data_IF_281294055076
#
_entry.id   IF_281294055076
#
_cell.length_a   1.000
_cell.length_b   1.000
_cell.length_c   1.000
_cell.angle_alpha   90.00
_cell.angle_beta   90.00
_cell.angle_gamma   90.00
#
_symmetry.space_group_name_H-M   'P 1'
#
loop_
_entity.id
_entity.type
_entity.pdbx_description
1 polymer ?
#
# COMPACT_ATOMS: atom_id res chain seq x y z
N UNK A 1 -8.29 -0.64 -13.89
CA UNK A 1 -9.50 0.22 -12.67
C UNK A 1 -8.01 1.39 -12.77
N UNK A 2 -8.48 2.77 -12.60
CA UNK A 2 -7.76 3.80 -12.64
C UNK A 2 -8.76 5.25 -11.61
N UNK A 3 -8.17 5.90 -10.84
CA UNK A 3 -8.55 6.41 -9.61
C UNK A 3 -8.14 7.84 -9.71
N UNK A 4 -7.99 9.00 -9.12
CA UNK A 4 -7.24 9.99 -8.93
C UNK A 4 -8.07 10.42 -7.28
N UNK A 5 -7.40 10.80 -7.18
CA UNK A 5 -7.65 11.32 -5.51
C UNK A 5 -7.17 12.78 -5.15
N UNK A 6 -8.15 13.58 -4.59
CA UNK A 6 -7.41 15.39 -3.72
C UNK A 6 -7.26 15.03 -2.39
N UNK A 7 -6.34 15.42 -1.98
CA UNK A 7 -6.64 15.59 0.00
C UNK A 7 -6.43 16.94 0.23
N UNK A 8 -6.72 17.73 0.77
CA UNK A 8 -6.63 19.15 1.39
C UNK A 8 -6.40 19.42 2.90
N UNK A 9 -5.42 20.15 3.92
CA UNK A 9 -5.19 20.09 4.82
C UNK A 9 -4.85 18.97 5.67
N UNK A 10 -4.01 18.19 4.50
CA UNK A 10 -3.20 16.70 5.69
C UNK A 10 -2.26 17.10 6.42
N UNK A 11 -1.79 16.80 7.79
CA UNK A 11 -1.57 17.43 8.68
C UNK A 11 -0.20 16.59 8.27
N UNK A 12 1.10 16.78 8.15
CA UNK A 12 2.21 15.86 7.86
C UNK A 12 3.64 16.77 8.22
N UNK A 13 4.64 15.83 9.14
CA UNK A 13 5.54 16.84 9.51
C UNK A 13 5.81 18.28 10.42
N UNK A 14 4.62 18.15 10.83
CA UNK A 14 4.39 19.65 11.11
C UNK A 14 3.60 20.81 10.65
N UNK A 15 3.41 20.23 9.39
CA UNK A 15 2.83 21.69 8.20
C UNK A 15 1.40 20.83 7.81
N UNK A 16 1.10 21.90 6.62
CA UNK A 16 -0.47 21.67 6.33
C UNK A 16 0.06 21.13 5.17
N UNK A 17 -0.38 20.15 4.25
CA UNK A 17 -0.50 19.64 3.03
C UNK A 17 -1.46 19.45 1.98
N UNK A 18 -1.57 19.89 0.33
CA UNK A 18 -2.18 19.38 -0.40
C UNK A 18 -1.76 18.32 -0.95
N UNK A 19 -2.69 17.47 -1.42
CA UNK A 19 -2.09 15.85 -1.81
C UNK A 19 -2.79 15.62 -3.31
N UNK A 20 -2.06 15.17 -4.30
CA UNK A 20 -2.52 14.95 -5.61
C UNK A 20 -2.44 13.46 -5.70
N UNK A 21 -2.61 12.23 -5.71
CA UNK A 21 -2.65 10.96 -5.97
C UNK A 21 -3.57 9.78 -6.83
N UNK A 22 -2.68 9.45 -8.02
CA UNK A 22 -3.14 8.41 -8.69
C UNK A 22 -3.16 7.24 -8.78
N UNK A 23 -4.00 6.17 -9.02
CA UNK A 23 -3.47 4.84 -8.75
C UNK A 23 -4.45 4.57 -9.52
N UNK A 24 -3.44 3.29 -10.18
CA UNK A 24 -4.07 2.24 -11.40
C UNK A 24 -3.70 0.52 -10.85
N UNK A 25 -4.63 -0.05 -11.79
CA UNK A 25 -4.82 -1.66 -11.21
C UNK A 25 -4.68 -2.37 -12.84
N UNK A 26 -4.04 -2.96 -12.76
CA UNK A 26 -3.94 -3.76 -14.56
C UNK A 26 -3.58 -4.82 -14.15
N UNK A 27 -4.37 -5.53 -14.74
CA UNK A 27 -4.40 -7.19 -15.14
C UNK A 27 -3.73 -7.90 -16.34
N UNK A 28 -2.51 -8.09 -16.24
CA UNK A 28 -1.82 -8.47 -17.26
C UNK A 28 -2.25 -9.73 -17.82
N UNK A 29 -2.15 -10.80 -16.62
CA UNK A 29 -2.53 -11.84 -17.73
C UNK A 29 -2.99 -12.50 -16.59
N UNK A 30 -4.06 -13.52 -16.65
CA UNK A 30 -4.65 -14.11 -15.13
C UNK A 30 -3.79 -15.36 -14.81
N UNK A 31 -3.07 -14.85 -13.48
CA UNK A 31 -4.00 -14.53 -12.18
C UNK A 31 -3.05 -13.19 -11.95
N UNK A 32 -2.02 -12.87 -12.83
CA UNK A 32 -1.16 -12.06 -12.65
C UNK A 32 -1.86 -10.82 -12.59
N UNK A 33 -1.44 -9.93 -11.48
CA UNK A 33 -2.57 -8.31 -11.62
C UNK A 33 -1.11 -7.26 -10.93
N UNK A 34 -1.12 -6.40 -11.33
CA UNK A 34 -0.23 -5.03 -11.02
C UNK A 34 -0.96 -3.95 -10.94
N UNK A 35 -0.35 -3.35 -9.71
CA UNK A 35 -0.83 -2.15 -8.87
C UNK A 35 0.41 -1.64 -8.92
N UNK A 36 -0.17 0.02 -8.80
CA UNK A 36 0.87 1.42 -9.04
C UNK A 36 -0.15 2.27 -8.67
N UNK A 37 0.50 2.97 -7.43
CA UNK A 37 0.04 4.61 -6.89
C UNK A 37 1.45 5.31 -6.78
N UNK A 38 1.22 6.65 -7.20
CA UNK A 38 2.08 7.80 -7.26
C UNK A 38 1.25 8.98 -6.46
N UNK A 39 2.08 9.63 -5.70
CA UNK A 39 1.01 10.50 -5.42
C UNK A 39 2.33 11.97 -5.25
N UNK A 40 1.93 13.05 -4.97
CA UNK A 40 2.69 14.38 -4.79
C UNK A 40 2.02 15.10 -3.03
N UNK A 41 2.62 15.39 -2.55
CA UNK A 41 2.42 16.14 -1.63
C UNK A 41 3.00 17.59 -1.24
N UNK A 42 2.32 18.59 -1.44
CA UNK A 42 2.74 20.16 -1.61
C UNK A 42 2.30 20.79 -0.40
N UNK A 43 2.92 21.74 0.33
CA UNK A 43 2.94 22.39 1.56
C UNK A 43 1.79 23.55 1.25
N UNK A 44 1.35 24.27 2.11
CA UNK A 44 0.55 25.12 1.85
C UNK A 44 1.27 26.24 1.33
N UNK A 45 2.46 26.79 2.13
CA UNK A 45 3.34 27.78 1.39
C UNK A 45 4.20 27.32 0.23
N UNK A 46 4.19 26.27 0.04
CA UNK A 46 4.71 25.54 -1.16
C UNK A 46 6.50 25.79 -1.21
N UNK A 47 7.08 25.45 -0.11
CA UNK A 47 8.04 25.53 0.03
C UNK A 47 8.84 24.14 -0.02
N UNK A 48 7.67 23.27 0.67
CA UNK A 48 8.15 21.75 0.19
C UNK A 48 7.57 20.97 -0.29
N UNK A 49 7.81 19.88 -1.13
CA UNK A 49 6.88 19.15 -2.35
C UNK A 49 7.52 17.76 -2.19
N UNK A 50 6.73 16.84 -1.86
CA UNK A 50 6.99 15.89 -1.25
C UNK A 50 6.46 14.56 -2.44
N UNK A 51 7.02 13.46 -2.38
CA UNK A 51 6.74 12.66 -3.65
C UNK A 51 6.70 11.11 -3.06
N UNK A 52 6.00 10.48 -3.69
CA UNK A 52 6.16 8.82 -3.50
C UNK A 52 5.29 8.23 -4.34
N UNK A 53 5.75 6.73 -4.48
CA UNK A 53 5.10 5.91 -5.42
C UNK A 53 5.68 4.89 -5.20
N UNK A 54 4.03 3.64 -5.02
CA UNK A 54 3.86 1.72 -4.76
C UNK A 54 3.83 1.28 -6.14
N UNK A 55 4.44 0.28 -6.02
CA UNK A 55 4.49 -0.93 -7.03
C UNK A 55 4.03 -1.90 -6.54
N UNK A 56 3.24 -2.94 -6.80
CA UNK A 56 2.63 -4.05 -6.21
C UNK A 56 2.24 -5.23 -6.68
N UNK A 57 2.45 -5.98 -7.09
CA UNK A 57 2.01 -7.27 -7.64
C UNK A 57 1.29 -8.27 -7.05
N UNK A 58 0.15 -9.07 -7.79
CA UNK A 58 -0.57 -9.94 -6.83
C UNK A 58 -0.91 -11.14 -7.84
N UNK A 59 -0.74 -12.32 -7.65
CA UNK A 59 -1.08 -13.48 -8.19
C UNK A 59 -1.34 -14.64 -7.73
N UNK A 60 -1.88 -15.69 -7.87
CA UNK A 60 -2.43 -16.82 -7.51
C UNK A 60 -1.56 -18.30 -7.58
N UNK A 61 -1.00 -18.62 -6.62
CA UNK A 61 -0.24 -19.32 -6.50
C UNK A 61 -0.87 -20.90 -6.52
N UNK A 62 -2.11 -20.81 -6.41
CA UNK A 62 -3.04 -22.20 -6.28
C UNK A 62 -4.53 -21.41 -6.24
N UNK A 63 -5.62 -22.71 -6.48
CA UNK A 63 -7.23 -21.80 -6.48
C UNK A 63 -7.23 -21.39 -4.44
N UNK A 64 -6.46 -21.61 -3.72
CA UNK A 64 -6.60 -20.71 -2.37
C UNK A 64 -5.52 -20.08 -1.79
N UNK A 65 -4.57 -20.41 -2.66
CA UNK A 65 -2.98 -19.28 -2.10
C UNK A 65 -2.92 -18.09 -2.76
N UNK A 66 -2.94 -17.25 -2.23
CA UNK A 66 -2.45 -16.04 -3.23
C UNK A 66 -1.23 -15.19 -2.96
N UNK A 67 -0.04 -14.93 -3.90
CA UNK A 67 1.20 -14.46 -3.44
C UNK A 67 0.21 -12.77 -3.60
N UNK A 68 1.58 -12.04 -3.02
CA UNK A 68 1.74 -10.44 -3.06
C UNK A 68 2.93 -9.66 -2.47
N UNK A 69 3.24 -9.12 -3.40
CA UNK A 69 4.35 -8.32 -3.36
C UNK A 69 4.23 -6.78 -3.34
N UNK A 70 5.13 -6.22 -2.67
CA UNK A 70 4.83 -4.49 -3.09
C UNK A 70 6.06 -3.56 -2.37
N UNK A 71 6.86 -3.01 -3.68
CA UNK A 71 7.93 -2.00 -2.97
C UNK A 71 7.51 -0.66 -3.30
N UNK A 72 7.55 0.14 -2.27
CA UNK A 72 7.66 1.96 -2.50
C UNK A 72 8.75 2.61 -2.04
N UNK A 73 8.63 3.63 -2.01
CA UNK A 73 9.53 5.07 -2.05
C UNK A 73 8.92 6.04 -1.40
N UNK A 74 8.71 6.56 -0.69
CA UNK A 74 8.24 8.50 -0.55
C UNK A 74 9.37 8.85 0.93
N UNK A 75 8.93 10.06 0.63
CA UNK A 75 9.75 11.52 1.37
C UNK A 75 8.56 12.08 2.69
N UNK A 76 7.49 11.50 2.13
CA UNK A 76 6.19 12.20 2.78
C UNK A 76 6.13 12.21 4.29
N UNK A 77 5.94 10.96 4.93
CA UNK A 77 6.56 10.82 6.55
C UNK A 77 7.72 10.97 7.08
N UNK A 78 8.97 10.70 6.45
CA UNK A 78 9.92 10.72 6.30
C UNK A 78 11.29 10.89 5.33
N UNK A 79 12.59 11.40 5.31
CA UNK A 79 12.96 11.62 4.46
C UNK A 79 14.11 9.92 3.89
N UNK A 80 14.16 9.78 2.54
CA UNK A 80 14.51 8.34 2.15
C UNK A 80 13.61 7.13 2.47
N UNK A 81 12.36 7.84 2.90
CA UNK A 81 11.82 6.36 2.93
C UNK A 81 11.07 5.54 2.00
N UNK A 82 11.75 3.79 2.56
CA UNK A 82 11.31 2.95 1.67
C UNK A 82 10.25 1.75 2.06
N UNK A 83 9.53 1.01 1.54
CA UNK A 83 9.46 0.04 1.30
C UNK A 83 9.13 -1.28 1.11
N UNK A 84 9.75 -2.58 1.35
CA UNK A 84 9.46 -3.63 0.96
C UNK A 84 8.57 -4.41 1.60
N UNK A 85 7.50 -4.95 1.06
CA UNK A 85 6.58 -6.42 2.06
C UNK A 85 6.35 -7.58 0.39
N UNK A 86 6.28 -8.61 1.39
CA UNK A 86 5.61 -9.59 0.69
C UNK A 86 4.78 -10.53 1.21
N UNK A 87 3.61 -10.58 0.95
CA UNK A 87 2.38 -11.10 1.82
C UNK A 87 2.00 -12.73 1.00
N UNK A 88 1.11 -13.46 1.72
CA UNK A 88 0.81 -14.56 1.46
C UNK A 88 -1.26 -14.58 1.93
N UNK A 89 -1.81 -14.85 1.08
CA UNK A 89 -3.23 -15.12 1.31
C UNK A 89 -3.72 -16.43 1.37
N UNK A 90 -4.52 -16.82 2.39
CA UNK A 90 -4.56 -18.20 2.13
C UNK A 90 -6.69 -18.10 2.61
N UNK A 91 -6.97 -18.96 0.99
CA UNK A 91 -8.63 -19.01 1.47
C UNK A 91 -9.33 -19.67 2.10
N UNK A 92 -9.65 -19.97 3.01
CA UNK A 92 -10.05 -21.23 4.22
C UNK A 92 -11.54 -21.34 3.50
N UNK A 93 -12.36 -20.49 3.26
CA UNK A 93 -13.87 -21.04 2.95
C UNK A 93 -14.47 -18.91 2.27
N UNK A 94 -15.21 -19.45 1.34
CA UNK A 94 -15.68 -18.49 0.54
C UNK A 94 -15.56 -17.40 1.34
N UNK A 95 -16.60 -16.69 2.93
CA UNK A 95 -15.98 -15.64 3.88
C UNK A 95 -14.88 -15.68 4.42
N UNK A 96 -14.18 -16.40 4.46
CA UNK A 96 -12.64 -16.83 5.18
C UNK A 96 -11.20 -16.79 5.06
N UNK A 97 -10.28 -15.85 5.32
CA UNK A 97 -9.18 -15.69 4.41
C UNK A 97 -8.15 -15.12 5.52
N UNK A 98 -6.91 -16.24 5.91
CA UNK A 98 -5.73 -16.15 6.43
C UNK A 98 -5.08 -14.84 5.93
N UNK A 99 -4.23 -14.57 6.26
CA UNK A 99 -3.15 -13.47 5.93
C UNK A 99 -1.84 -13.75 6.70
N UNK A 100 -0.73 -13.78 6.02
CA UNK A 100 0.59 -13.44 6.38
C UNK A 100 1.13 -12.38 5.29
N UNK A 101 2.19 -11.46 6.39
CA UNK A 101 2.58 -10.50 5.41
C UNK A 101 4.18 -10.10 6.09
N UNK A 102 5.15 -10.23 5.56
CA UNK A 102 6.56 -9.54 6.24
C UNK A 102 6.90 -7.99 5.79
N UNK A 103 6.92 -7.08 6.46
CA UNK A 103 7.47 -5.66 5.80
C UNK A 103 8.77 -5.15 6.38
N UNK A 104 8.91 -5.12 5.85
CA UNK A 104 10.52 -4.10 5.87
C UNK A 104 10.32 -2.87 5.35
N UNK A 105 10.53 -1.90 6.16
CA UNK A 105 10.80 -0.46 6.23
C UNK A 105 12.11 0.16 6.35
N UNK A 106 12.75 1.24 5.32
CA UNK A 106 13.96 1.98 5.94
C UNK A 106 13.69 3.23 5.45
N UNK A 107 14.71 3.67 5.97
CA UNK A 107 15.04 5.51 5.68
C UNK A 107 15.73 5.81 5.70
N UNK A 108 16.27 7.55 5.22
CA UNK A 108 17.62 7.66 5.23
C UNK A 108 18.45 7.90 6.50
N UNK A 109 17.85 7.86 7.89
CA UNK A 109 18.44 7.12 9.17
C UNK A 109 17.88 6.20 9.36
N UNK A 110 18.93 5.58 9.48
CA UNK A 110 18.75 4.01 9.72
C UNK A 110 18.45 3.18 10.96
N UNK A 111 18.47 4.12 11.76
CA UNK A 111 17.88 4.13 13.50
C UNK A 111 16.51 4.13 13.71
N UNK A 112 15.29 4.22 12.42
CA UNK A 112 14.19 4.23 11.96
C UNK A 112 13.56 3.53 11.41
N UNK A 113 14.75 2.04 10.90
CA UNK A 113 14.58 1.04 10.39
C UNK A 113 13.41 0.14 11.14
N UNK A 114 12.75 -0.87 10.42
CA UNK A 114 11.71 -1.67 11.17
C UNK A 114 11.21 -2.27 10.37
N UNK A 115 11.18 -3.75 11.43
CA UNK A 115 10.21 -5.10 10.03
C UNK A 115 9.22 -5.65 11.34
N UNK A 116 8.52 -6.02 10.55
CA UNK A 116 7.35 -6.56 10.92
C UNK A 116 6.65 -7.77 10.36
N UNK A 117 6.49 -8.49 11.36
CA UNK A 117 5.42 -9.95 10.66
C UNK A 117 3.98 -9.64 11.09
N UNK A 118 2.70 -9.95 10.09
CA UNK A 118 1.66 -9.60 10.27
C UNK A 118 1.05 -10.57 9.96
N UNK A 119 0.48 -11.49 10.73
CA UNK A 119 -0.58 -12.79 10.96
C UNK A 119 -2.08 -12.44 11.38
N UNK A 120 -2.99 -12.76 10.19
CA UNK A 120 -4.53 -12.49 10.68
C UNK A 120 -5.19 -13.27 10.14
N UNK A 121 -6.53 -12.86 10.31
CA UNK A 121 -7.71 -13.50 10.03
C UNK A 121 -8.65 -12.22 9.46
N UNK A 122 -9.13 -12.47 8.12
CA UNK A 122 -10.54 -11.89 7.49
C UNK A 122 -11.40 -12.71 7.41
N UNK A 123 -12.76 -11.85 8.25
CA UNK A 123 -13.86 -12.87 7.89
C UNK A 123 -14.71 -11.82 7.76
N UNK A 124 -15.41 -11.93 5.51
CA UNK A 124 -16.66 -11.02 5.01
C UNK A 124 -17.98 -11.81 5.82
N UNK A 125 -18.49 -10.71 6.40
CA UNK A 125 -19.66 -10.57 6.78
C UNK A 125 -21.00 -10.09 5.62
N UNK A 126 -21.60 -11.22 5.34
CA UNK A 126 -22.82 -11.13 4.40
C UNK A 126 -23.52 -10.78 5.27
N UNK A 127 -24.25 -9.57 5.25
CA UNK A 127 -25.50 -9.14 5.96
C UNK A 127 -26.44 -8.99 5.34
N UNK A 128 -27.22 -9.50 4.91
CA UNK A 128 -28.40 -9.25 3.96
C UNK A 128 -29.63 -8.62 5.02
N UNK A 129 -29.84 -7.54 4.59
CA UNK A 129 -30.66 -6.54 5.29
C UNK A 129 -31.97 -6.51 4.46
N UNK A 130 -33.09 -7.53 4.90
CA UNK A 130 -34.15 -7.49 4.49
C UNK A 130 -35.06 -6.03 4.04
#
# INVERSE_FOLDING_TARGET
>A
HFSIGFDSDVPQKGLIFDTTRIAATIPIVKPLILGLIWQESKDTLGNFNDDGYVISLKTLLSKKLAFKLMYGKSDMVKAGGELTAIGFDYKVAKPLKLYLNYIDKSYEDSSKESEHIMIGLQYNFNIEIF
#
